data_IF_053575189601
#
_entry.id   IF_053575189601
#
_cell.length_a   1.000
_cell.length_b   1.000
_cell.length_c   1.000
_cell.angle_alpha   90.00
_cell.angle_beta   90.00
_cell.angle_gamma   90.00
#
_symmetry.space_group_name_H-M   'P 1'
#
loop_
_entity.id
_entity.type
_entity.pdbx_description
1 polymer ?
#
# COMPACT_ATOMS: atom_id res chain seq x y z
N UNK A 1 11.92 -2.07 -20.69
CA UNK A 1 12.53 -2.53 -19.52
C UNK A 1 11.74 -3.73 -19.18
N UNK A 2 12.88 -4.89 -18.46
CA UNK A 2 12.20 -5.91 -17.53
C UNK A 2 11.67 -5.79 -16.14
N UNK A 3 10.68 -6.02 -15.88
CA UNK A 3 9.68 -5.95 -15.32
C UNK A 3 10.59 -6.59 -13.72
N UNK A 4 10.48 -6.03 -12.75
CA UNK A 4 10.97 -6.82 -11.54
C UNK A 4 10.66 -7.72 -10.91
N UNK A 5 11.60 -8.48 -11.27
CA UNK A 5 11.21 -10.30 -10.39
C UNK A 5 10.49 -10.46 -9.31
N UNK A 6 9.47 -9.74 -9.13
CA UNK A 6 8.74 -10.12 -7.44
C UNK A 6 8.97 -11.44 -7.18
N UNK A 7 8.31 -12.75 -7.88
CA UNK A 7 8.18 -14.30 -7.20
C UNK A 7 9.28 -14.27 -6.97
N UNK A 8 11.02 -14.19 -7.79
CA UNK A 8 12.14 -14.52 -7.63
C UNK A 8 12.51 -14.35 -6.66
N UNK A 9 12.18 -12.60 -5.79
CA UNK A 9 12.93 -12.74 -4.34
C UNK A 9 11.77 -13.23 -3.38
N UNK A 10 10.63 -13.68 -3.59
CA UNK A 10 10.10 -14.36 -2.17
C UNK A 10 10.16 -15.65 -2.48
N UNK A 11 11.01 -16.64 -4.06
CA UNK A 11 11.19 -17.62 -4.17
C UNK A 11 12.83 -17.73 -3.44
N UNK A 12 13.64 -17.18 -3.14
CA UNK A 12 14.82 -17.02 -2.77
C UNK A 12 14.84 -16.11 -1.48
N UNK A 13 13.51 -16.15 -0.46
CA UNK A 13 13.43 -15.08 0.45
C UNK A 13 14.76 -13.93 0.69
N UNK A 14 14.67 -13.77 -0.42
CA UNK A 14 14.92 -11.85 -0.89
C UNK A 14 14.20 -10.73 -1.12
N UNK A 15 13.85 -10.47 0.68
CA UNK A 15 12.79 -9.85 0.86
C UNK A 15 13.20 -8.44 1.76
N UNK A 16 14.20 -7.84 1.66
CA UNK A 16 14.64 -6.35 2.52
C UNK A 16 13.67 -5.79 2.96
N UNK A 17 12.51 -5.74 2.22
CA UNK A 17 11.27 -4.69 2.03
C UNK A 17 10.80 -4.77 3.26
N UNK A 18 10.52 -6.66 3.81
CA UNK A 18 9.74 -6.94 4.62
C UNK A 18 10.05 -6.77 6.32
N UNK A 19 9.37 -5.83 6.98
CA UNK A 19 10.32 -5.90 7.94
C UNK A 19 9.28 -6.82 9.82
N UNK A 20 8.73 -7.96 9.14
CA UNK A 20 8.02 -9.32 10.30
C UNK A 20 7.02 -8.43 11.10
N UNK A 21 6.94 -7.06 10.70
CA UNK A 21 5.59 -6.16 11.40
C UNK A 21 4.57 -5.23 10.50
N UNK A 22 3.82 -4.88 10.95
CA UNK A 22 2.81 -3.40 9.90
C UNK A 22 3.33 -2.47 10.11
N UNK A 23 3.32 -1.73 8.97
CA UNK A 23 4.09 -0.17 9.10
C UNK A 23 3.47 0.26 10.28
N UNK A 24 5.02 0.68 11.33
CA UNK A 24 4.43 1.55 12.44
C UNK A 24 3.26 2.79 12.12
N UNK A 25 3.69 3.50 10.83
CA UNK A 25 2.78 4.80 10.70
C UNK A 25 1.14 4.29 10.51
N UNK A 26 1.26 3.13 9.94
CA UNK A 26 -0.26 2.43 10.06
C UNK A 26 -0.57 2.28 11.04
N UNK A 27 0.14 1.64 12.26
CA UNK A 27 -0.53 1.26 13.44
C UNK A 27 -0.85 2.93 14.81
N UNK A 28 0.03 2.98 14.36
CA UNK A 28 -0.12 4.71 15.34
C UNK A 28 -1.64 5.66 14.70
N UNK A 29 -1.33 5.04 12.96
CA UNK A 29 -2.81 6.13 12.84
C UNK A 29 -4.05 5.51 13.38
N UNK A 30 -3.66 4.23 12.93
CA UNK A 30 -5.16 3.08 13.28
C UNK A 30 -5.45 3.56 14.77
N UNK A 31 -4.37 3.74 16.32
CA UNK A 31 -4.80 3.60 17.42
C UNK A 31 -5.41 5.37 17.65
N UNK A 32 -4.82 6.39 16.85
CA UNK A 32 -5.40 8.21 16.65
C UNK A 32 -6.91 7.98 16.55
N UNK A 33 -7.48 6.98 15.75
CA UNK A 33 -8.30 7.11 14.50
C UNK A 33 -9.44 6.15 14.99
N UNK A 34 -9.69 5.79 16.18
CA UNK A 34 -10.55 5.08 16.43
C UNK A 34 -11.97 4.85 15.88
N UNK A 35 -12.55 6.11 15.82
CA UNK A 35 -13.51 6.11 15.24
C UNK A 35 -14.11 6.08 13.16
N UNK A 36 -12.77 6.52 12.50
CA UNK A 36 -12.58 6.33 11.19
C UNK A 36 -13.32 5.19 11.07
N UNK A 37 -14.18 5.62 9.53
CA UNK A 37 -15.38 4.70 8.91
C UNK A 37 -15.22 3.26 8.76
N UNK A 38 -15.36 2.35 9.31
CA UNK A 38 -15.21 0.95 8.83
C UNK A 38 -15.88 0.57 7.68
N UNK A 39 -15.01 -0.26 6.80
CA UNK A 39 -15.11 -1.01 5.99
C UNK A 39 -14.31 -1.64 4.82
N UNK A 40 -14.20 -1.99 3.73
CA UNK A 40 -13.57 -2.37 2.87
C UNK A 40 -12.18 -1.74 3.08
N UNK A 41 -11.28 -2.51 2.75
CA UNK A 41 -9.75 -2.09 2.54
C UNK A 41 -9.00 -3.21 1.69
N UNK A 42 -8.58 -2.19 0.72
CA UNK A 42 -7.14 -3.25 -0.17
C UNK A 42 -6.03 -2.80 0.20
N UNK A 43 -5.14 -3.17 0.31
CA UNK A 43 -3.72 -3.74 0.54
C UNK A 43 -2.78 -3.74 -0.96
N UNK A 44 -2.61 -3.08 -1.81
CA UNK A 44 -1.96 -3.63 -3.16
C UNK A 44 -0.15 -3.59 -2.46
N UNK A 45 0.06 -4.37 -3.66
CA UNK A 45 1.44 -5.09 -2.87
C UNK A 45 1.70 -5.50 -1.63
N UNK A 46 0.49 -6.59 -0.84
CA UNK A 46 0.60 -6.84 0.41
C UNK A 46 1.64 -7.53 1.06
N UNK A 47 2.46 -8.24 0.00
CA UNK A 47 3.88 -8.83 1.13
C UNK A 47 2.99 -10.50 1.88
N UNK A 48 4.05 -10.14 2.41
CA UNK A 48 3.29 -11.21 4.12
C UNK A 48 1.97 -10.87 4.34
N UNK A 49 1.68 -9.98 3.65
CA UNK A 49 0.13 -9.43 4.87
C UNK A 49 0.50 -8.67 6.11
N UNK A 50 0.92 -8.26 6.87
CA UNK A 50 1.22 -7.44 8.11
C UNK A 50 0.37 -6.23 7.85
N UNK A 51 0.42 -5.54 7.54
CA UNK A 51 -0.86 -4.04 7.09
C UNK A 51 -2.11 -4.34 7.04
N UNK A 52 -2.50 -5.94 6.19
CA UNK A 52 -3.34 -6.18 6.02
C UNK A 52 -4.02 -6.88 7.38
N UNK A 53 -3.31 -7.54 7.89
CA UNK A 53 -3.93 -8.29 9.47
C UNK A 53 -4.40 -6.60 10.59
N UNK A 54 -3.07 -6.01 10.15
CA UNK A 54 -3.11 -4.37 11.43
C UNK A 54 -5.06 -3.66 10.71
N UNK A 55 -5.00 -3.74 9.78
CA UNK A 55 -6.37 -3.25 9.14
C UNK A 55 -7.54 -4.28 9.92
N UNK A 56 -7.33 -5.49 9.63
CA UNK A 56 -8.31 -6.26 9.78
C UNK A 56 -8.83 -6.33 11.31
N UNK A 57 -7.68 -6.17 12.63
CA UNK A 57 -7.25 -6.17 14.46
C UNK A 57 -7.92 -4.76 14.52
N UNK A 58 -7.88 -3.59 13.87
CA UNK A 58 -8.89 -2.23 13.90
C UNK A 58 -10.28 -2.63 13.51
N UNK A 59 -10.70 -3.79 13.10
CA UNK A 59 -12.10 -3.83 12.33
C UNK A 59 -12.72 -2.91 11.08
N UNK A 60 -11.62 -3.28 10.43
CA UNK A 60 -11.92 -3.23 8.99
C UNK A 60 -11.90 -4.65 8.38
N UNK A 61 -12.40 -5.42 6.87
CA UNK A 61 -12.80 -6.41 6.16
C UNK A 61 -11.09 -5.74 5.46
N UNK A 62 -9.99 -6.69 5.23
CA UNK A 62 -8.98 -6.29 4.18
C UNK A 62 -8.70 -7.22 3.61
N UNK A 63 -8.37 -7.08 2.16
CA UNK A 63 -8.08 -7.28 0.70
C UNK A 63 -6.54 -7.53 1.08
N UNK A 64 -5.74 -7.96 1.04
CA UNK A 64 -4.06 -7.77 0.72
C UNK A 64 -4.09 -8.74 -0.87
N UNK A 65 -3.96 -7.32 -1.99
CA UNK A 65 -3.34 -8.17 -3.37
C UNK A 65 -1.65 -8.40 -3.84
N UNK A 66 -1.23 -9.07 -4.27
CA UNK A 66 0.02 -9.38 -4.79
C UNK A 66 -0.09 -9.64 -5.54
N UNK A 67 1.18 -9.50 -6.63
CA UNK A 67 1.68 -10.32 -7.81
C UNK A 67 2.30 -11.47 -7.68
N UNK A 68 2.75 -11.54 -6.86
CA UNK A 68 3.76 -13.00 -6.33
C UNK A 68 2.66 -13.90 -5.62
N UNK A 69 2.53 -15.36 -6.48
CA UNK A 69 2.30 -16.21 -5.69
C UNK A 69 2.48 -16.59 -4.68
N UNK A 70 3.96 -16.74 -4.58
CA UNK A 70 4.42 -16.96 -3.10
C UNK A 70 4.20 -15.90 -1.69
N UNK A 71 4.16 -14.74 -1.94
CA UNK A 71 3.75 -13.91 -1.38
C UNK A 71 2.69 -14.07 -0.71
N UNK A 72 1.48 -14.52 -1.34
CA UNK A 72 0.37 -14.77 -1.52
C UNK A 72 -0.23 -15.64 -0.26
N UNK A 73 0.71 -17.24 -0.79
CA UNK A 73 0.72 -18.29 0.33
C UNK A 73 1.04 -18.25 1.19
N UNK A 74 2.17 -17.41 1.64
CA UNK A 74 2.53 -17.19 2.72
C UNK A 74 1.93 -16.44 3.84
N UNK A 75 1.67 -15.60 3.09
CA UNK A 75 0.17 -14.38 3.58
C UNK A 75 -0.39 -15.12 4.35
N UNK A 76 -1.48 -16.02 3.74
CA UNK A 76 -2.44 -16.88 4.02
C UNK A 76 -2.05 -17.88 5.19
N UNK A 77 -0.24 -18.39 5.02
CA UNK A 77 -0.02 -19.42 6.03
C UNK A 77 -0.04 -18.56 7.43
N UNK A 78 0.25 -17.37 7.34
CA UNK A 78 0.53 -16.66 8.44
C UNK A 78 -0.79 -16.77 9.43
N UNK A 79 -2.07 -16.73 8.61
CA UNK A 79 -3.51 -16.47 9.55
C UNK A 79 -4.48 -15.68 8.30
N UNK A 80 -5.39 -16.19 8.20
CA UNK A 80 -6.55 -15.46 7.67
C UNK A 80 -7.81 -15.95 8.48
N UNK A 81 -8.60 -15.06 8.63
CA UNK A 81 -9.49 -15.11 9.73
C UNK A 81 -10.99 -14.28 8.72
N UNK A 82 -12.44 -13.96 9.11
CA UNK A 82 -13.42 -13.76 8.33
C UNK A 82 -13.44 -12.18 7.86
N UNK A 83 -12.12 -11.44 8.77
CA UNK A 83 -11.74 -9.84 8.13
C UNK A 83 -10.80 -10.07 7.69
N UNK A 84 -9.24 -10.86 6.48
CA UNK A 84 -8.37 -11.01 6.01
C UNK A 84 -8.81 -11.90 5.02
N UNK A 85 -8.30 -10.85 3.72
CA UNK A 85 -8.40 -12.54 2.78
C UNK A 85 -6.92 -11.77 2.03
N UNK A 86 -6.32 -12.56 1.16
CA UNK A 86 -5.24 -12.29 0.41
C UNK A 86 -5.44 -13.21 -1.01
N UNK A 87 -5.34 -12.52 -2.14
CA UNK A 87 -5.62 -12.67 -3.57
C UNK A 87 -4.00 -12.43 -4.76
N UNK A 88 -3.82 -13.24 -5.22
CA UNK A 88 -2.98 -13.20 -6.61
C UNK A 88 -3.80 -12.25 -7.36
N UNK A 89 -2.82 -11.30 -7.34
CA UNK A 89 -3.35 -10.24 -8.70
C UNK A 89 -2.01 -9.30 -9.21
N UNK A 90 -2.37 -8.51 -10.06
CA UNK A 90 -2.05 -7.35 -11.12
C UNK A 90 -2.84 -6.21 -10.28
N UNK A 91 -2.94 -5.38 -9.57
CA UNK A 91 -2.98 -3.83 -9.03
C UNK A 91 -3.13 -3.17 -10.33
N UNK A 92 -1.97 -2.90 -10.88
CA UNK A 92 -2.26 -2.26 -12.39
C UNK A 92 -3.14 -2.62 -13.58
N UNK A 93 -3.08 -3.86 -13.35
CA UNK A 93 -4.00 -4.05 -14.77
C UNK A 93 -5.47 -4.85 -14.65
N UNK A 94 -5.59 -5.30 -13.08
CA UNK A 94 -7.19 -6.44 -12.70
C UNK A 94 -8.08 -5.21 -12.75
N UNK A 95 -9.02 -5.59 -13.39
CA UNK A 95 -9.79 -4.72 -12.96
C UNK A 95 -11.19 -5.47 -11.77
N UNK A 96 -11.49 -4.40 -10.81
CA UNK A 96 -11.84 -5.14 -9.22
C UNK A 96 -13.66 -5.52 -9.66
N UNK A 97 -14.03 -6.60 -8.55
CA UNK A 97 -15.07 -7.00 -8.53
C UNK A 97 -16.31 -6.16 -8.43
N UNK A 98 -15.29 -5.47 -7.12
CA UNK A 98 -15.81 -4.22 -6.15
C UNK A 98 -15.19 -3.45 -5.59
N UNK A 99 -15.18 -2.40 -5.57
CA UNK A 99 -14.85 -0.98 -5.38
C UNK A 99 -14.51 -0.96 -3.47
N UNK A 100 -13.56 -0.44 -2.84
CA UNK A 100 -13.12 -0.47 -1.71
C UNK A 100 -13.43 1.03 -0.80
N UNK A 101 -13.62 0.70 0.25
CA UNK A 101 -14.10 2.23 1.08
C UNK A 101 -12.53 2.74 1.51
N UNK A 102 -11.28 2.02 1.38
CA UNK A 102 -9.86 2.62 1.93
C UNK A 102 -9.17 1.82 0.36
N UNK A 103 -8.14 2.25 0.31
CA UNK A 103 -6.71 1.84 -0.80
C UNK A 103 -5.79 2.25 0.94
N UNK A 104 -5.09 1.45 0.84
CA UNK A 104 -3.48 1.45 1.94
C UNK A 104 -2.36 1.19 0.97
N UNK A 105 -1.54 2.42 1.14
CA UNK A 105 0.15 2.24 0.42
C UNK A 105 0.67 2.33 1.55
N UNK A 106 1.63 0.84 1.38
CA UNK A 106 2.94 1.50 1.76
C UNK A 106 4.14 0.53 1.27
N UNK A 107 5.15 1.27 0.39
CA UNK A 107 6.21 0.70 0.08
C UNK A 107 5.82 -0.56 -1.57
N UNK A 108 4.52 0.46 -1.93
CA UNK A 108 4.03 -0.45 -3.18
C UNK A 108 4.18 0.69 -4.87
N UNK A 109 4.13 2.19 -3.99
CA UNK A 109 4.32 2.91 -5.06
C UNK A 109 5.65 2.88 -5.43
N UNK A 110 6.62 3.10 -4.34
CA UNK A 110 8.02 3.12 -4.63
C UNK A 110 8.61 2.04 -5.37
N UNK A 111 7.74 0.86 -5.46
CA UNK A 111 7.98 -0.46 -6.29
C UNK A 111 7.61 0.02 -7.95
N UNK A 112 7.11 1.21 -7.92
CA UNK A 112 6.35 0.77 -9.46
C UNK A 112 7.45 1.49 -10.54
N UNK A 113 7.59 1.16 -11.94
CA UNK A 113 8.37 1.72 -12.57
C UNK A 113 8.26 3.11 -12.66
N UNK A 114 8.87 4.53 -12.82
CA UNK A 114 8.45 6.00 -12.88
C UNK A 114 7.69 5.98 -14.14
N UNK A 115 7.92 5.65 -14.99
CA UNK A 115 6.45 5.41 -16.15
C UNK A 115 5.70 4.82 -16.21
N UNK A 116 5.47 4.03 -15.45
CA UNK A 116 3.94 3.31 -15.28
C UNK A 116 3.10 3.83 -13.40
N UNK A 117 3.80 4.88 -13.21
CA UNK A 117 3.03 5.65 -12.02
C UNK A 117 1.86 6.45 -12.16
N UNK A 118 1.89 6.90 -13.74
CA UNK A 118 -0.08 7.25 -13.88
C UNK A 118 -0.83 6.17 -14.05
N UNK A 119 -0.52 4.97 -14.21
CA UNK A 119 -0.55 3.86 -14.26
C UNK A 119 -1.45 3.48 -12.57
N UNK A 120 -0.65 3.52 -11.76
CA UNK A 120 -0.73 3.35 -10.16
C UNK A 120 -2.20 4.24 -9.53
N UNK A 121 -1.81 5.71 -9.92
CA UNK A 121 -3.13 6.62 -9.99
C UNK A 121 -4.24 6.01 -10.55
N UNK A 122 -4.49 5.63 -12.12
CA UNK A 122 -5.51 4.85 -12.48
C UNK A 122 -6.18 3.76 -11.69
N UNK A 123 -5.03 2.56 -11.12
CA UNK A 123 -5.89 1.72 -10.82
C UNK A 123 -6.17 2.68 -9.17
N UNK A 124 -5.59 3.09 -8.29
CA UNK A 124 -5.99 4.01 -7.20
C UNK A 124 -8.05 4.14 -7.82
N UNK A 125 -8.01 5.14 -8.30
CA UNK A 125 -8.76 5.53 -8.64
C UNK A 125 -9.75 4.24 -9.40
N UNK A 126 -9.72 3.02 -9.86
CA UNK A 126 -10.45 2.22 -9.99
C UNK A 126 -10.78 1.43 -9.72
N UNK A 127 -9.72 0.62 -7.76
CA UNK A 127 -10.40 0.42 -6.74
C UNK A 127 -10.94 0.85 -5.90
N UNK A 128 -10.82 2.20 -5.48
CA UNK A 128 -11.61 3.06 -4.51
C UNK A 128 -12.79 3.49 -4.73
N UNK A 129 -13.88 3.41 -4.06
CA UNK A 129 -15.18 4.42 -4.09
C UNK A 129 -15.37 5.62 -4.50
N UNK A 130 -16.07 6.16 -5.23
CA UNK A 130 -15.96 7.90 -4.99
C UNK A 130 -16.67 8.05 -3.84
N UNK A 131 -15.57 9.07 -3.38
CA UNK A 131 -15.64 9.87 -1.89
C UNK A 131 -14.83 8.93 -0.81
N UNK A 132 -14.64 7.43 -1.11
CA UNK A 132 -13.33 6.76 -0.59
C UNK A 132 -12.12 7.25 0.02
N UNK A 133 -11.58 6.75 0.64
CA UNK A 133 -9.76 7.13 1.05
C UNK A 133 -8.57 6.69 0.90
N UNK A 134 -7.91 7.34 0.41
CA UNK A 134 -6.48 7.09 -0.02
C UNK A 134 -5.61 6.84 0.99
N UNK A 135 -4.85 6.29 1.90
CA UNK A 135 -3.63 6.40 2.89
C UNK A 135 -2.78 6.20 3.03
N UNK A 136 -1.92 6.48 2.69
CA UNK A 136 -0.27 6.12 1.66
C UNK A 136 0.56 6.45 2.84
N UNK A 137 1.69 5.56 2.47
CA UNK A 137 2.80 5.80 3.19
C UNK A 137 4.11 5.75 2.18
N UNK A 138 4.14 6.50 2.31
CA UNK A 138 5.13 7.58 0.73
C UNK A 138 6.80 7.09 1.28
N UNK A 139 7.56 6.60 0.74
CA UNK A 139 9.23 6.28 0.74
C UNK A 139 9.49 7.40 0.07
N UNK A 140 10.14 8.53 0.67
CA UNK A 140 11.05 9.64 -0.15
C UNK A 140 12.81 9.16 0.07
N UNK A 141 12.91 8.81 -1.21
CA UNK A 141 14.41 8.78 -1.08
C UNK A 141 14.92 9.44 -2.46
N UNK A 142 16.36 9.89 -2.38
CA UNK A 142 16.72 10.86 -3.35
C UNK A 142 17.25 10.08 -4.82
N UNK A 143 17.31 8.77 -4.38
CA UNK A 143 17.89 7.63 -5.34
C UNK A 143 16.63 7.21 -6.39
N UNK A 144 17.08 7.55 -7.95
CA UNK A 144 16.05 7.20 -8.50
C UNK A 144 16.40 5.79 -9.52
N UNK A 145 17.55 5.18 -9.52
CA UNK A 145 17.83 4.01 -9.48
C UNK A 145 16.99 3.12 -8.55
N UNK A 146 16.01 2.15 -8.59
CA UNK A 146 15.01 0.79 -8.24
C UNK A 146 15.21 0.06 -8.80
N UNK A 147 14.08 -1.20 -8.20
CA UNK A 147 13.01 -0.65 -6.62
C UNK A 147 13.85 -0.85 -5.10
N UNK A 148 13.56 -0.06 -4.81
CA UNK A 148 12.53 1.43 -4.67
C UNK A 148 13.12 2.46 -5.46
N UNK A 149 12.20 2.73 -6.21
CA UNK A 149 12.46 4.15 -7.09
C UNK A 149 12.27 5.55 -5.93
N UNK A 150 13.14 6.63 -6.13
CA UNK A 150 13.15 7.39 -5.19
C UNK A 150 11.49 8.41 -5.91
N UNK A 151 10.97 9.25 -4.89
CA UNK A 151 10.07 10.00 -5.29
C UNK A 151 9.47 10.58 -3.94
N UNK A 152 9.56 12.04 -4.18
CA UNK A 152 9.42 13.31 -3.62
C UNK A 152 7.89 14.18 -3.37
N UNK A 153 7.78 14.76 -2.86
CA UNK A 153 6.50 15.35 -2.36
C UNK A 153 5.57 16.04 -3.46
N UNK A 154 6.61 16.65 -4.30
CA UNK A 154 5.40 17.07 -5.56
C UNK A 154 5.33 16.51 -6.49
N UNK A 155 5.99 15.40 -6.58
CA UNK A 155 5.60 14.46 -7.43
C UNK A 155 3.59 13.48 -6.95
N UNK A 156 4.10 13.55 -5.60
CA UNK A 156 2.81 12.50 -4.91
C UNK A 156 1.80 13.63 -5.19
N UNK A 157 2.33 14.67 -4.84
CA UNK A 157 1.15 16.03 -4.79
C UNK A 157 1.01 16.37 -6.52
N UNK A 158 1.63 16.54 -7.49
CA UNK A 158 1.30 16.72 -8.79
C UNK A 158 0.47 15.63 -9.42
N UNK A 159 0.71 14.09 -8.46
CA UNK A 159 -0.19 12.94 -9.25
C UNK A 159 -1.55 12.92 -9.01
N UNK A 160 -1.42 13.06 -7.21
CA UNK A 160 -2.88 12.87 -6.80
C UNK A 160 -3.95 14.10 -6.38
N UNK A 161 -3.25 15.23 -6.34
CA UNK A 161 -4.22 16.41 -6.23
C UNK A 161 -5.22 16.83 -7.21
N UNK A 162 -5.12 16.51 -8.46
CA UNK A 162 -6.14 16.54 -9.49
C UNK A 162 -7.17 15.35 -9.21
N UNK A 163 -7.19 14.32 -9.01
CA UNK A 163 -8.59 13.63 -8.35
C UNK A 163 -8.65 13.60 -6.98
N UNK A 164 -7.48 14.03 -6.36
CA UNK A 164 -7.65 13.38 -4.41
C UNK A 164 -8.20 15.25 -3.87
N UNK A 165 -8.81 15.35 -3.10
CA UNK A 165 -8.44 16.52 -2.08
C UNK A 165 -7.30 15.49 -0.45
N UNK A 166 -6.70 16.54 -0.57
CA UNK A 166 -5.73 16.21 0.75
C UNK A 166 -6.48 16.35 1.99
N UNK A 167 -6.66 15.68 2.91
CA UNK A 167 -7.14 15.86 4.20
C UNK A 167 -5.94 16.09 5.00
N UNK A 168 -4.89 15.23 5.33
CA UNK A 168 -3.85 15.11 6.05
C UNK A 168 -2.44 15.31 5.18
N UNK A 169 -1.31 15.88 5.87
CA UNK A 169 0.12 15.15 5.35
C UNK A 169 0.74 15.16 6.71
N UNK A 170 1.82 14.23 7.13
CA UNK A 170 2.76 14.32 8.67
C UNK A 170 3.87 13.38 8.30
N UNK A 171 4.72 13.71 9.21
CA UNK A 171 6.08 12.63 9.32
C UNK A 171 5.46 11.66 10.01
N UNK A 172 5.35 10.29 10.12
CA UNK A 172 4.98 9.24 10.76
C UNK A 172 6.13 8.71 11.74
N UNK A 173 6.05 7.94 12.51
CA UNK A 173 6.83 7.11 13.03
C UNK A 173 7.10 5.93 12.12
N UNK A 174 8.53 5.51 11.67
CA UNK A 174 8.69 4.51 10.51
C UNK A 174 9.66 3.46 11.14
N UNK A 175 10.25 2.28 10.59
CA UNK A 175 10.90 1.65 10.83
C UNK A 175 12.20 2.66 11.15
N UNK A 176 13.28 2.25 11.87
CA UNK A 176 14.58 2.67 12.41
C UNK A 176 15.66 3.12 11.11
N UNK A 177 15.37 2.04 10.25
CA UNK A 177 15.94 2.56 8.89
C UNK A 177 15.56 3.14 7.99
N UNK A 178 14.17 3.60 8.00
CA UNK A 178 13.72 4.46 7.79
C UNK A 178 12.87 5.92 8.44
N UNK A 179 13.55 6.01 9.48
CA UNK A 179 13.24 7.28 10.05
C UNK A 179 13.65 8.51 9.38
N UNK A 180 12.90 9.59 8.60
CA UNK A 180 12.39 10.77 8.78
C UNK A 180 12.43 10.53 7.04
N UNK A 181 12.46 9.10 6.42
CA UNK A 181 12.32 8.97 5.09
C UNK A 181 10.78 8.51 4.66
N UNK A 182 9.65 8.75 5.61
CA UNK A 182 8.75 8.26 4.74
C UNK A 182 7.86 9.31 5.59
N UNK A 183 6.42 9.74 4.34
CA UNK A 183 5.97 11.03 4.51
C UNK A 183 4.32 10.09 4.50
N UNK A 184 3.57 10.42 5.40
CA UNK A 184 2.04 9.86 5.21
C UNK A 184 1.45 11.41 4.49
N UNK A 185 -0.02 10.35 3.76
CA UNK A 185 -0.95 11.12 3.13
C UNK A 185 -2.40 10.28 3.33
N UNK A 186 -3.15 11.32 4.00
CA UNK A 186 -4.50 11.04 3.97
C UNK A 186 -5.36 11.59 2.64
N UNK A 187 -5.70 11.12 1.78
CA UNK A 187 -6.60 12.07 0.49
C UNK A 187 -8.11 11.11 0.90
N UNK A 188 -8.94 11.92 0.02
CA UNK A 188 -10.22 11.63 -0.13
C UNK A 188 -10.73 11.25 -1.62
N UNK A 189 -11.17 10.64 -2.39
CA UNK A 189 -11.82 10.52 -3.49
C UNK A 189 -12.41 11.68 -3.75
N UNK A 190 -12.41 12.59 -5.03
CA UNK A 190 -13.37 13.45 -5.77
C UNK A 190 -14.41 12.87 -6.05
#
# INVERSE_FOLDING_TARGET
MSSTDWEGHYQTNDTPWDKGEASPGLVDWLAAHPDAPRGTVLVPGCGLGHDVRAWAAAGFTALGLDISPSAVERAKLVGVNERTKFRLGDFLADEPHEQFDWVFEHTCFCAIQPDRRADYVRAVLRWLKPGGHYLAVNYFIPDKDGPPFGVDRDEIWARFSPHFELLEEWTPRSYPNRTGLERMFSWRRR
#
